data_IF_771711996083
#
_entry.id   IF_771711996083
#
_cell.length_a   1.000
_cell.length_b   1.000
_cell.length_c   1.000
_cell.angle_alpha   90.00
_cell.angle_beta   90.00
_cell.angle_gamma   90.00
#
_symmetry.space_group_name_H-M   'P 1'
#
loop_
_entity.id
_entity.type
_entity.pdbx_description
1 polymer ?
#
# COMPACT_ATOMS: atom_id res chain seq x y z
N UNK A 1 8.41 5.82 -0.77
CA UNK A 1 7.31 5.96 -1.04
C UNK A 1 7.15 7.32 -2.21
N UNK A 2 6.53 7.58 -2.96
CA UNK A 2 6.44 8.19 -4.80
C UNK A 2 5.34 8.94 -4.93
N UNK A 3 5.44 10.46 -4.80
CA UNK A 3 3.87 10.87 -5.33
C UNK A 3 3.82 11.16 -6.96
N UNK A 4 2.95 10.76 -7.94
CA UNK A 4 2.88 11.44 -9.06
C UNK A 4 1.90 12.33 -9.36
N UNK A 5 2.01 13.00 -10.14
CA UNK A 5 1.07 13.67 -10.50
C UNK A 5 0.89 13.84 -12.04
N UNK A 6 -0.43 14.19 -12.90
CA UNK A 6 -0.77 14.41 -14.19
C UNK A 6 -1.61 12.47 -14.53
N UNK A 7 -1.75 11.74 -13.83
CA UNK A 7 -1.76 10.66 -13.74
C UNK A 7 -2.94 10.12 -14.48
N UNK A 8 -3.75 9.88 -15.72
CA UNK A 8 -4.96 9.42 -15.98
C UNK A 8 -5.20 7.67 -15.05
N UNK A 9 -5.59 7.99 -13.79
CA UNK A 9 -6.16 6.84 -13.10
C UNK A 9 -7.66 7.34 -12.25
N UNK A 10 -8.02 6.26 -11.86
CA UNK A 10 -9.36 6.43 -10.44
C UNK A 10 -8.33 5.96 -9.64
N UNK A 11 -7.37 5.70 -9.33
CA UNK A 11 -6.73 4.57 -8.22
C UNK A 11 -6.25 5.97 -7.41
N UNK A 12 -5.98 5.83 -6.07
CA UNK A 12 -5.70 7.14 -5.11
C UNK A 12 -4.00 6.45 -4.52
N UNK A 13 -3.49 5.15 -4.46
CA UNK A 13 -2.51 4.44 -4.48
C UNK A 13 -2.29 3.33 -5.39
N UNK A 14 -1.02 2.98 -5.42
CA UNK A 14 -0.53 1.96 -5.89
C UNK A 14 0.50 1.34 -5.94
N UNK A 15 0.73 0.12 -5.15
CA UNK A 15 1.74 -0.44 -4.78
C UNK A 15 2.51 -1.54 -5.61
N UNK A 16 4.09 -1.14 -5.87
CA UNK A 16 5.14 -1.76 -6.92
C UNK A 16 5.82 -2.61 -5.76
N UNK A 17 6.16 -3.64 -6.40
CA UNK A 17 7.41 -4.58 -5.89
C UNK A 17 8.10 -5.09 -7.02
N UNK A 18 9.57 -4.98 -6.74
CA UNK A 18 10.67 -5.67 -7.42
C UNK A 18 10.90 -7.33 -7.64
N UNK A 19 10.44 -8.08 -8.74
CA UNK A 19 10.47 -9.45 -8.81
C UNK A 19 11.64 -9.87 -9.04
N UNK A 20 11.75 -11.36 -8.18
CA UNK A 20 13.45 -11.99 -7.54
C UNK A 20 13.87 -11.54 -9.03
N UNK A 21 13.74 -11.87 -10.14
CA UNK A 21 14.81 -12.18 -11.32
C UNK A 21 15.31 -10.56 -11.84
N UNK A 22 14.39 -9.77 -11.45
CA UNK A 22 15.19 -8.25 -11.77
C UNK A 22 16.22 -7.50 -10.39
N UNK A 23 15.83 -8.65 -9.52
CA UNK A 23 16.76 -7.82 -8.14
C UNK A 23 18.03 -8.78 -8.59
N UNK A 24 18.36 -9.80 -8.88
CA UNK A 24 19.38 -10.69 -9.31
C UNK A 24 20.08 -10.37 -10.53
N UNK A 25 19.00 -10.01 -11.89
CA UNK A 25 19.47 -9.50 -12.63
C UNK A 25 20.49 -8.09 -13.00
N UNK A 26 19.37 -7.16 -12.12
CA UNK A 26 20.63 -5.53 -11.92
C UNK A 26 21.40 -5.60 -10.67
N UNK A 27 21.64 -6.87 -9.77
CA UNK A 27 22.12 -6.36 -8.45
C UNK A 27 21.46 -5.41 -7.66
N UNK A 28 19.84 -5.70 -7.37
CA UNK A 28 19.13 -4.66 -6.98
C UNK A 28 18.80 -5.36 -5.37
N UNK A 29 18.70 -4.45 -4.35
CA UNK A 29 18.06 -4.78 -3.51
C UNK A 29 16.75 -4.97 -3.70
N UNK A 30 16.33 -5.75 -2.60
CA UNK A 30 14.59 -5.96 -2.39
C UNK A 30 14.03 -4.50 -1.75
N UNK A 31 12.70 -4.25 -2.76
CA UNK A 31 12.51 -2.94 -2.31
C UNK A 31 10.55 -3.20 -3.00
N UNK A 32 9.37 -2.45 -2.04
CA UNK A 32 8.52 -2.36 -2.63
C UNK A 32 8.47 -0.72 -2.84
N UNK A 33 7.73 -0.19 -3.49
CA UNK A 33 7.04 1.08 -3.85
C UNK A 33 5.71 1.50 -3.86
N UNK A 34 5.33 2.06 -2.70
CA UNK A 34 4.01 2.81 -2.39
C UNK A 34 3.83 4.39 -3.58
N UNK A 35 3.16 3.92 -4.27
CA UNK A 35 3.01 5.24 -5.61
C UNK A 35 1.46 6.20 -5.22
N UNK A 36 1.48 7.02 -4.78
CA UNK A 36 0.56 7.93 -4.50
C UNK A 36 0.26 8.89 -5.33
N UNK A 37 -1.19 8.90 -6.05
CA UNK A 37 -1.86 9.56 -7.05
C UNK A 37 -2.33 10.85 -6.45
N UNK A 38 -1.66 12.05 -6.53
CA UNK A 38 -1.67 12.92 -5.90
C UNK A 38 -3.13 13.66 -5.64
N UNK A 39 -3.73 13.51 -7.42
CA UNK A 39 -4.77 14.23 -6.96
C UNK A 39 -5.96 13.82 -7.17
N UNK A 40 -5.91 12.24 -6.50
CA UNK A 40 -6.92 10.91 -6.25
C UNK A 40 -6.85 11.61 -4.71
N UNK A 41 -5.66 10.90 -4.43
CA UNK A 41 -5.21 10.60 -2.76
C UNK A 41 -5.89 12.19 -2.14
N UNK A 42 -5.40 13.05 -2.71
CA UNK A 42 -5.56 14.37 -1.55
C UNK A 42 -6.92 14.32 -1.48
N UNK A 43 -8.06 14.25 -2.44
CA UNK A 43 -9.38 14.77 -1.97
C UNK A 43 -10.12 13.60 -1.10
N UNK A 44 -9.35 12.63 -0.43
CA UNK A 44 -9.64 11.50 -0.02
C UNK A 44 -9.90 11.90 1.56
N UNK A 45 -10.71 11.95 3.02
CA UNK A 45 -10.66 12.09 3.90
C UNK A 45 -9.12 11.44 5.07
N UNK A 46 -8.76 12.18 6.22
CA UNK A 46 -7.71 10.98 6.38
C UNK A 46 -8.16 9.60 6.75
N UNK A 47 -9.38 9.48 7.30
CA UNK A 47 -9.12 7.78 7.52
C UNK A 47 -9.46 7.14 6.31
N UNK A 48 -10.00 7.34 5.27
CA UNK A 48 -9.62 6.76 3.61
C UNK A 48 -8.40 7.08 3.34
N UNK A 49 -7.67 7.60 3.85
CA UNK A 49 -6.13 7.87 3.48
C UNK A 49 -5.34 6.59 4.24
N UNK A 50 -5.66 6.80 5.11
CA UNK A 50 -5.45 5.31 5.79
C UNK A 50 -5.30 4.26 5.63
N UNK A 51 -6.83 4.35 5.04
CA UNK A 51 -7.40 2.87 4.72
C UNK A 51 -6.56 2.53 2.99
N UNK A 52 -6.45 2.82 2.20
CA UNK A 52 -5.88 3.22 0.95
C UNK A 52 -4.57 2.95 1.40
N UNK A 53 -3.49 3.28 2.11
CA UNK A 53 -2.34 3.03 2.85
C UNK A 53 -2.59 1.54 3.07
N UNK A 54 -3.66 1.06 4.06
CA UNK A 54 -3.66 -0.04 4.41
C UNK A 54 -3.99 -1.20 3.60
N UNK A 55 -4.56 -0.98 2.80
CA UNK A 55 -4.86 -1.42 1.53
C UNK A 55 -3.21 -2.25 0.39
N UNK A 56 -2.62 -0.99 0.25
CA UNK A 56 -1.77 -1.48 -0.81
C UNK A 56 -0.16 -1.67 0.10
N UNK A 57 -0.78 -1.89 1.32
CA UNK A 57 0.28 -2.56 2.43
C UNK A 57 -0.16 -3.82 2.42
N UNK A 58 -1.02 -4.17 2.32
CA UNK A 58 -1.51 -5.67 2.51
C UNK A 58 -1.50 -6.46 1.17
N UNK A 59 -1.09 -6.16 0.09
CA UNK A 59 -0.66 -6.54 -1.29
C UNK A 59 0.69 -6.81 -0.64
N UNK A 60 1.52 -6.82 0.13
CA UNK A 60 2.88 -7.43 0.19
C UNK A 60 3.00 -8.74 1.07
N UNK A 61 3.39 -9.94 0.47
CA UNK A 61 3.74 -11.19 1.52
C UNK A 61 4.25 -11.33 2.38
N UNK A 62 3.54 -12.12 3.11
CA UNK A 62 4.95 -12.45 4.46
C UNK A 62 6.32 -12.18 4.28
N UNK A 63 6.57 -13.28 3.11
CA UNK A 63 7.70 -13.39 2.47
C UNK A 63 8.61 -12.33 2.04
N UNK A 64 8.18 -10.86 2.18
CA UNK A 64 8.75 -10.13 1.54
C UNK A 64 9.52 -10.15 0.46
N UNK A 65 9.10 -10.87 -0.52
CA UNK A 65 10.20 -11.53 -1.57
C UNK A 65 10.10 -10.83 -3.06
N UNK A 66 9.38 -9.19 -2.20
CA UNK A 66 9.33 -8.09 -4.03
C UNK A 66 8.51 -9.06 -5.10
N UNK A 67 7.34 -9.63 -4.78
CA UNK A 67 6.36 -10.16 -5.26
C UNK A 67 4.99 -9.90 -4.32
N UNK A 68 3.92 -9.42 -5.26
CA UNK A 68 2.62 -8.92 -4.84
C UNK A 68 1.49 -9.49 -4.75
N UNK A 69 0.34 -9.51 -3.80
CA UNK A 69 -0.24 -10.71 -3.84
C UNK A 69 -1.60 -9.59 -4.41
N UNK A 70 -2.30 -10.81 -5.25
CA UNK A 70 -3.51 -10.41 -6.40
C UNK A 70 -4.59 -10.11 -4.79
N UNK A 71 -5.78 -8.88 -5.87
CA UNK A 71 -6.80 -8.73 -4.65
C UNK A 71 -7.68 -10.19 -4.48
N UNK A 72 -8.22 -10.32 -3.47
CA UNK A 72 -8.84 -11.68 -2.97
C UNK A 72 -8.86 -12.03 -1.36
N UNK A 73 -8.48 -12.90 -0.90
CA UNK A 73 -9.02 -13.67 0.11
C UNK A 73 -8.00 -12.73 1.24
N UNK A 74 -7.44 -12.23 1.01
CA UNK A 74 -6.11 -11.36 2.15
C UNK A 74 -6.34 -9.86 1.93
N UNK A 75 -7.09 -9.17 1.15
CA UNK A 75 -7.47 -7.93 0.80
C UNK A 75 -8.65 -7.70 0.40
N UNK A 76 -9.31 -7.43 2.03
CA UNK A 76 -10.88 -7.12 2.27
C UNK A 76 -11.24 -6.16 3.04
N UNK A 77 -12.50 -5.63 2.57
CA UNK A 77 -13.20 -4.62 3.50
C UNK A 77 -13.05 -4.40 5.07
N UNK A 78 -13.27 -5.70 5.61
CA UNK A 78 -13.59 -6.08 6.79
C UNK A 78 -11.87 -6.28 7.53
N UNK A 79 -11.26 -6.62 6.63
CA UNK A 79 -9.81 -6.41 7.08
C UNK A 79 -9.28 -5.02 7.55
N UNK A 80 -9.40 -4.75 5.85
CA UNK A 80 -8.99 -2.78 6.03
C UNK A 80 -9.64 -2.29 7.17
N UNK A 81 -10.44 -2.44 7.69
CA UNK A 81 -11.21 -1.81 8.62
C UNK A 81 -11.26 -2.12 10.21
N UNK A 82 -11.20 -3.61 10.15
CA UNK A 82 -10.19 -4.37 11.52
C UNK A 82 -8.56 -3.60 11.72
N UNK A 83 -7.95 -3.61 10.69
CA UNK A 83 -6.37 -3.33 10.66
C UNK A 83 -6.55 -1.78 10.79
N UNK A 84 -7.49 -0.92 10.38
CA UNK A 84 -7.33 0.83 10.63
C UNK A 84 -8.12 0.89 12.11
N UNK A 85 -9.06 0.05 13.28
CA UNK A 85 -9.79 0.15 14.18
C UNK A 85 -8.52 -0.38 14.86
N UNK A 86 -7.38 -1.01 14.55
CA UNK A 86 -6.32 -1.24 15.12
C UNK A 86 -5.52 -0.46 15.13
N UNK A 87 -4.73 0.56 14.36
CA UNK A 87 -3.89 1.27 14.03
C UNK A 87 -5.20 2.63 15.10
N UNK A 88 -6.12 2.68 14.84
CA UNK A 88 -6.66 4.13 15.66
C UNK A 88 -6.39 3.96 17.30
N UNK A 89 -6.78 2.69 17.46
CA UNK A 89 -6.63 2.32 19.44
C UNK A 89 -5.27 2.60 19.57
N UNK A 90 -4.31 1.82 18.84
CA UNK A 90 -2.69 2.10 19.22
C UNK A 90 -2.53 3.88 18.80
N UNK A 91 -2.74 4.45 18.02
CA UNK A 91 -2.56 6.02 17.71
C UNK A 91 -3.00 6.83 19.17
N UNK A 92 -4.41 6.59 19.52
CA UNK A 92 -4.73 6.78 20.90
C UNK A 92 -4.21 6.44 22.08
N UNK A 93 -3.55 5.70 22.25
CA UNK A 93 -2.69 5.29 23.43
C UNK A 93 -0.93 5.75 23.60
N UNK A 94 -0.61 6.28 22.46
CA UNK A 94 0.33 6.77 22.35
C UNK A 94 0.78 8.62 22.41
N UNK A 95 -0.43 9.33 22.87
CA UNK A 95 -0.65 10.62 23.47
C UNK A 95 -0.64 10.36 24.75
#
# INVERSE_FOLDING_TARGET
MYYSFGTKTTSAARIYGIPKILQIAYNIELAHVIEIVYENFSKLSWEDKIKVLIHELLHIPRTFSGALRHHGRYITSEIIDELYGRFSRKKSSIK
#
